data_IF_132198347247
#
_entry.id   IF_132198347247
#
_cell.length_a   1.000
_cell.length_b   1.000
_cell.length_c   1.000
_cell.angle_alpha   90.00
_cell.angle_beta   90.00
_cell.angle_gamma   90.00
#
_symmetry.space_group_name_H-M   'P 1'
#
loop_
_entity.id
_entity.type
_entity.pdbx_description
1 polymer ?
#
# COMPACT_ATOMS: atom_id res chain seq x y z
N UNK A 1 -35.27 20.56 15.71
CA UNK A 1 -35.25 19.91 13.97
C UNK A 1 -34.98 18.32 14.02
N UNK A 2 -35.57 17.28 13.79
CA UNK A 2 -35.16 16.11 13.50
C UNK A 2 -35.05 15.62 11.99
N UNK A 3 -33.62 15.43 11.69
CA UNK A 3 -32.56 15.22 10.38
C UNK A 3 -32.33 14.07 11.23
N UNK A 4 -33.71 12.94 11.08
CA UNK A 4 -32.98 11.11 10.90
C UNK A 4 -32.54 10.83 9.24
N UNK A 5 -31.59 10.94 8.78
CA UNK A 5 -30.92 10.85 7.58
C UNK A 5 -30.99 9.46 7.50
N UNK A 6 -32.01 8.66 7.08
CA UNK A 6 -32.10 7.24 6.90
C UNK A 6 -30.86 6.95 5.90
N UNK A 7 -29.97 5.97 6.80
CA UNK A 7 -29.65 5.01 6.01
C UNK A 7 -29.94 4.08 4.99
N UNK A 8 -30.02 4.18 3.77
CA UNK A 8 -30.01 2.97 2.56
C UNK A 8 -29.41 2.33 2.82
N UNK A 9 -30.77 1.32 3.29
CA UNK A 9 -29.61 -0.31 4.05
C UNK A 9 -29.93 -0.90 2.35
N UNK A 10 -30.17 -0.58 1.08
CA UNK A 10 -30.62 -1.21 0.27
C UNK A 10 -29.25 -1.29 -0.80
N UNK A 11 -27.98 -0.38 -0.70
CA UNK A 11 -26.93 -0.09 -1.51
C UNK A 11 -26.13 -1.50 -1.18
N UNK A 12 -25.88 -2.58 -0.82
CA UNK A 12 -25.65 -3.85 -0.70
C UNK A 12 -26.58 -4.76 -1.30
N UNK A 13 -26.86 -4.73 -2.60
CA UNK A 13 -27.63 -5.72 -3.14
C UNK A 13 -26.79 -6.74 -3.63
N UNK A 14 -26.91 -8.12 -2.32
CA UNK A 14 -26.53 -9.24 -2.95
C UNK A 14 -26.07 -9.59 -4.30
N UNK A 15 -24.81 -9.51 -4.26
CA UNK A 15 -24.00 -10.58 -5.47
C UNK A 15 -23.94 -11.93 -4.59
N UNK A 16 -24.72 -12.75 -5.16
CA UNK A 16 -24.69 -14.10 -4.78
C UNK A 16 -23.43 -14.60 -5.41
N UNK A 17 -22.64 -15.00 -4.40
CA UNK A 17 -21.11 -15.36 -4.89
C UNK A 17 -21.31 -16.94 -5.06
N UNK A 18 -21.28 -17.89 -6.05
CA UNK A 18 -20.91 -18.57 -6.15
C UNK A 18 -20.46 -19.42 -4.78
N UNK A 19 -20.70 -20.53 -4.11
CA UNK A 19 -20.33 -21.31 -3.26
C UNK A 19 -18.89 -22.22 -3.71
N UNK A 20 -18.05 -21.69 -3.29
CA UNK A 20 -16.65 -22.27 -3.25
C UNK A 20 -15.71 -21.79 -4.22
N UNK A 21 -15.01 -20.93 -4.24
CA UNK A 21 -13.47 -20.82 -5.05
C UNK A 21 -12.87 -20.45 -3.43
N UNK A 22 -12.31 -21.47 -3.47
CA UNK A 22 -11.08 -21.78 -2.62
C UNK A 22 -9.53 -20.67 -3.18
N UNK A 23 -8.81 -20.08 -2.92
CA UNK A 23 -7.81 -19.85 -3.41
C UNK A 23 -6.84 -20.90 -3.65
N UNK A 24 -6.80 -21.58 -4.46
CA UNK A 24 -5.79 -22.81 -4.50
C UNK A 24 -5.08 -22.79 -4.53
N UNK A 25 -3.72 -23.44 -3.95
CA UNK A 25 -2.63 -23.97 -4.34
C UNK A 25 -2.28 -24.84 -5.40
N UNK A 26 -1.83 -24.09 -6.49
CA UNK A 26 -1.78 -25.60 -7.67
C UNK A 26 -1.72 -27.01 -7.40
N UNK A 27 -2.22 -27.95 -6.75
CA UNK A 27 -1.84 -29.34 -6.77
C UNK A 27 -2.60 -29.94 -8.10
N UNK A 28 -1.83 -30.65 -9.11
CA UNK A 28 -1.52 -30.71 -10.29
C UNK A 28 -2.74 -31.70 -11.06
N UNK A 29 -3.37 -31.95 -12.29
CA UNK A 29 -3.40 -32.98 -13.13
C UNK A 29 -3.20 -32.50 -14.18
N UNK A 30 -2.59 -33.15 -15.37
CA UNK A 30 -1.82 -33.34 -16.53
C UNK A 30 -3.67 -33.95 -17.03
N UNK A 31 -4.01 -33.62 -18.02
CA UNK A 31 -2.97 -33.93 -19.44
C UNK A 31 -4.11 -32.99 -20.65
N UNK A 32 -3.34 -32.81 -22.19
CA UNK A 32 -3.83 -32.76 -23.05
C UNK A 32 -4.99 -31.66 -23.70
N UNK A 33 -4.18 -30.95 -24.51
CA UNK A 33 -4.32 -30.57 -26.10
C UNK A 33 -3.72 -29.46 -26.32
N UNK A 34 -2.31 -29.32 -27.23
CA UNK A 34 -1.53 -28.95 -27.92
C UNK A 34 -0.42 -28.31 -26.97
N UNK A 35 0.58 -28.86 -27.62
CA UNK A 35 1.89 -28.47 -27.51
C UNK A 35 2.48 -27.08 -27.95
N UNK A 36 1.91 -25.94 -27.12
CA UNK A 36 2.46 -24.60 -27.73
C UNK A 36 3.01 -23.95 -26.15
N UNK A 37 4.45 -24.71 -26.08
CA UNK A 37 5.40 -23.73 -24.98
C UNK A 37 5.20 -22.10 -25.00
N UNK A 38 4.12 -22.49 -24.42
CA UNK A 38 3.84 -19.90 -24.24
C UNK A 38 4.91 -20.18 -22.94
N UNK A 39 6.31 -19.67 -23.28
CA UNK A 39 6.94 -19.52 -22.99
C UNK A 39 6.74 -18.62 -21.99
N UNK A 40 6.64 -19.09 -20.31
CA UNK A 40 6.34 -17.71 -19.45
C UNK A 40 6.43 -16.40 -19.53
N UNK A 41 5.47 -15.29 -20.52
CA UNK A 41 6.30 -14.42 -20.69
C UNK A 41 5.95 -13.60 -19.32
N UNK A 42 7.44 -12.94 -18.72
CA UNK A 42 7.29 -12.33 -17.69
C UNK A 42 6.57 -10.79 -17.63
N UNK A 43 6.03 -11.02 -16.74
CA UNK A 43 4.99 -10.29 -16.47
C UNK A 43 4.83 -8.94 -16.22
N UNK A 44 4.40 -8.43 -16.78
CA UNK A 44 5.44 -6.54 -16.84
C UNK A 44 5.92 -6.06 -15.64
N UNK A 45 5.02 -6.23 -13.87
CA UNK A 45 4.92 -5.85 -12.98
C UNK A 45 6.38 -6.59 -12.13
N UNK A 46 6.78 -7.87 -12.91
CA UNK A 46 8.10 -7.90 -12.15
C UNK A 46 9.18 -7.94 -12.94
N UNK A 47 8.78 -7.93 -14.22
CA UNK A 47 10.12 -7.29 -14.90
C UNK A 47 10.63 -5.70 -14.41
N UNK A 48 9.54 -4.72 -13.93
CA UNK A 48 9.66 -3.40 -13.74
C UNK A 48 10.31 -3.62 -12.44
N UNK A 49 10.04 -4.36 -11.52
CA UNK A 49 9.97 -4.64 -9.90
C UNK A 49 11.90 -4.90 -9.58
N UNK A 50 11.94 -6.05 -10.80
CA UNK A 50 13.09 -6.80 -11.05
C UNK A 50 14.57 -5.49 -10.79
N UNK A 51 14.05 -4.40 -11.52
CA UNK A 51 14.93 -3.64 -12.02
C UNK A 51 14.82 -2.05 -11.37
N UNK A 52 13.54 -2.08 -10.63
CA UNK A 52 13.59 -0.76 -9.99
C UNK A 52 12.87 -1.02 -8.42
N UNK A 53 13.02 -2.35 -7.77
CA UNK A 53 11.56 -2.70 -6.60
C UNK A 53 12.62 -1.69 -5.44
N UNK A 54 13.98 -1.60 -5.57
CA UNK A 54 14.72 -0.87 -4.11
C UNK A 54 14.03 0.33 -4.28
N UNK A 55 13.65 1.01 -5.29
CA UNK A 55 13.22 1.75 -4.98
C UNK A 55 11.82 2.46 -5.07
N UNK A 56 11.37 1.58 -4.93
CA UNK A 56 9.30 1.11 -4.88
C UNK A 56 8.64 1.11 -3.84
N UNK A 57 7.69 1.79 -3.96
CA UNK A 57 6.51 1.50 -2.76
C UNK A 57 5.77 0.80 -3.55
N UNK A 58 4.88 -0.53 -3.17
CA UNK A 58 4.13 -1.34 -3.73
C UNK A 58 3.18 -1.24 -3.31
N UNK A 59 1.46 -0.61 -3.63
CA UNK A 59 0.04 -0.63 -3.20
C UNK A 59 -0.25 -1.99 -3.68
N UNK A 60 -0.49 -2.69 -2.88
CA UNK A 60 -1.60 -3.87 -3.59
C UNK A 60 -2.78 -3.95 -3.00
N UNK A 61 -3.65 -4.34 -3.75
CA UNK A 61 -4.97 -4.14 -3.69
C UNK A 61 -5.82 -2.73 -4.05
N UNK A 62 -4.96 -2.35 -5.02
CA UNK A 62 -5.06 -0.35 -4.99
C UNK A 62 -6.80 -0.62 -5.67
N UNK A 63 -7.13 -1.38 -5.90
CA UNK A 63 -8.51 -1.89 -6.89
C UNK A 63 -8.47 -0.66 -8.35
N UNK A 64 -9.43 -0.56 -8.74
CA UNK A 64 -9.80 0.04 -10.20
C UNK A 64 -9.91 1.66 -9.83
N UNK A 65 -10.07 2.09 -9.16
CA UNK A 65 -9.60 3.44 -8.43
C UNK A 65 -8.91 3.85 -7.67
N UNK A 66 -7.81 4.62 -7.70
CA UNK A 66 -6.84 4.96 -6.57
C UNK A 66 -6.70 6.59 -5.79
N UNK A 67 -7.56 5.94 -4.38
CA UNK A 67 -7.53 6.96 -3.74
C UNK A 67 -7.22 6.63 -2.15
N UNK A 68 -7.11 7.88 -1.72
CA UNK A 68 -6.90 7.86 0.06
C UNK A 68 -5.55 7.12 0.15
N UNK A 69 -4.30 7.83 -0.67
CA UNK A 69 -2.98 7.11 -1.00
C UNK A 69 -2.34 8.22 -0.08
N UNK A 70 -3.09 8.88 0.55
CA UNK A 70 -2.28 10.21 1.72
C UNK A 70 -1.00 9.40 2.16
N UNK A 71 -1.35 8.58 3.12
CA UNK A 71 0.13 7.71 4.01
C UNK A 71 0.88 7.29 2.74
N UNK A 72 0.31 6.50 1.76
CA UNK A 72 1.24 6.20 0.72
C UNK A 72 2.55 6.83 0.19
N UNK A 73 1.95 7.97 0.62
CA UNK A 73 2.83 8.91 -0.03
C UNK A 73 3.50 9.99 0.80
N UNK A 74 3.69 9.74 1.94
CA UNK A 74 4.34 9.78 3.40
C UNK A 74 5.69 9.14 3.58
N UNK A 75 4.91 7.75 3.21
CA UNK A 75 6.07 6.96 3.75
C UNK A 75 6.78 6.55 2.42
N UNK A 76 6.62 6.88 0.98
CA UNK A 76 7.09 6.59 -0.37
C UNK A 76 7.73 7.94 -0.09
N UNK A 77 7.92 9.68 0.00
CA UNK A 77 8.83 10.61 0.50
C UNK A 77 9.63 10.08 2.07
N UNK A 78 9.17 9.36 2.49
CA UNK A 78 9.51 9.68 3.97
C UNK A 78 11.07 8.41 3.69
N UNK A 79 10.84 7.39 2.45
CA UNK A 79 11.82 6.58 2.60
C UNK A 79 12.86 6.81 1.06
N UNK A 80 12.68 8.57 0.71
CA UNK A 80 13.24 8.93 -0.50
C UNK A 80 12.72 8.01 -1.89
N UNK A 81 11.66 7.10 -1.86
CA UNK A 81 11.54 6.27 -2.74
C UNK A 81 11.03 7.42 -4.64
N UNK A 82 11.49 6.11 -5.82
CA UNK A 82 11.25 6.77 -6.21
C UNK A 82 10.26 6.78 -7.38
N UNK A 83 9.43 5.19 -7.00
CA UNK A 83 8.48 4.74 -7.62
C UNK A 83 7.06 4.17 -7.03
N UNK A 84 5.88 4.90 -7.21
CA UNK A 84 4.65 4.37 -6.70
C UNK A 84 4.11 3.31 -7.63
N UNK A 85 4.06 2.23 -7.26
CA UNK A 85 3.44 0.66 -8.32
C UNK A 85 1.84 0.16 -7.64
N UNK A 86 1.18 0.30 -8.13
CA UNK A 86 -0.04 -0.14 -8.16
C UNK A 86 -0.56 -1.37 -9.02
N UNK A 87 -0.83 -2.46 -7.93
CA UNK A 87 -0.45 -3.79 -8.36
C UNK A 87 -2.49 -4.10 -7.38
N UNK A 88 -3.07 -4.60 -8.86
CA UNK A 88 -4.46 -5.31 -8.77
C UNK A 88 -5.01 -6.40 -10.05
N UNK A 89 -5.52 -7.42 -9.59
CA UNK A 89 -6.35 -8.47 -10.26
C UNK A 89 -7.28 -8.11 -11.60
N UNK A 90 -7.62 -6.71 -10.69
CA UNK A 90 -8.29 -5.91 -12.11
C UNK A 90 -7.68 -5.80 -13.49
N UNK A 91 -9.02 -5.88 -14.29
CA UNK A 91 -8.62 -5.50 -15.28
C UNK A 91 -8.09 -3.98 -16.13
N UNK A 92 -8.84 -3.52 -15.20
CA UNK A 92 -8.30 -1.94 -15.59
C UNK A 92 -8.14 -1.01 -13.82
N UNK A 93 -7.26 -0.17 -14.04
CA UNK A 93 -6.67 1.08 -12.82
C UNK A 93 -6.64 2.12 -13.59
N UNK A 94 -7.95 2.48 -13.36
CA UNK A 94 -7.92 4.28 -13.87
C UNK A 94 -6.83 4.86 -13.34
N UNK A 95 -5.99 5.76 -14.16
CA UNK A 95 -5.24 7.12 -14.17
C UNK A 95 -5.60 7.37 -12.12
N UNK A 96 -4.40 8.10 -11.79
CA UNK A 96 -4.50 8.74 -10.52
C UNK A 96 -5.04 10.11 -10.90
N UNK A 97 -6.15 10.66 -10.55
CA UNK A 97 -6.30 12.08 -10.30
C UNK A 97 -5.93 13.15 -9.04
N UNK A 98 -6.48 14.31 -8.90
CA UNK A 98 -6.09 15.14 -7.65
C UNK A 98 -7.57 14.57 -6.76
N UNK A 99 -8.14 13.60 -6.48
CA UNK A 99 -9.09 13.12 -6.02
C UNK A 99 -8.49 12.04 -5.23
N UNK A 100 -7.43 11.46 -6.10
CA UNK A 100 -6.59 10.51 -4.86
C UNK A 100 -6.17 10.70 -3.45
N UNK A 101 -6.28 11.86 -3.19
CA UNK A 101 -5.46 12.72 -2.02
C UNK A 101 -6.86 13.37 -1.15
N UNK A 102 -7.55 12.61 0.20
CA UNK A 102 -7.96 12.90 1.22
C UNK A 102 -7.82 14.73 1.41
N UNK A 103 -6.30 14.89 1.39
CA UNK A 103 -6.04 16.34 1.82
C UNK A 103 -4.97 16.45 0.96
N UNK A 104 -5.55 16.92 -0.17
CA UNK A 104 -4.87 17.49 -1.21
C UNK A 104 -3.50 18.58 -1.11
N UNK A 105 -3.94 19.77 -0.61
CA UNK A 105 -2.83 20.71 0.25
C UNK A 105 -1.89 20.37 0.91
N UNK A 106 -2.12 19.24 1.87
CA UNK A 106 -0.71 18.89 2.55
C UNK A 106 0.29 17.78 2.03
N UNK A 107 -0.92 16.83 0.66
CA UNK A 107 -0.16 16.35 -0.36
C UNK A 107 0.54 17.11 -1.57
N UNK A 108 -0.41 18.19 -1.71
CA UNK A 108 0.64 18.93 -2.60
C UNK A 108 2.25 19.71 -2.13
N UNK A 109 1.47 19.97 -0.93
CA UNK A 109 3.20 20.19 0.69
C UNK A 109 3.75 19.37 -0.04
N UNK A 110 3.69 17.95 0.39
CA UNK A 110 5.20 16.91 0.40
C UNK A 110 5.70 16.64 -0.66
N UNK A 111 4.84 16.46 -1.44
CA UNK A 111 5.43 16.24 -3.45
C UNK A 111 5.85 17.49 -3.51
N UNK A 112 5.70 18.71 -3.63
CA UNK A 112 6.50 19.95 -3.62
C UNK A 112 8.61 19.54 -3.24
N UNK A 113 7.87 18.98 -1.56
CA UNK A 113 9.64 19.30 -0.70
C UNK A 113 9.85 17.66 -1.42
N UNK A 114 9.64 17.05 -2.21
CA UNK A 114 9.81 15.81 -2.54
C UNK A 114 10.42 15.90 -3.80
N UNK A 115 10.08 16.48 -4.64
CA UNK A 115 9.97 16.60 -6.22
C UNK A 115 10.70 17.97 -6.65
N UNK A 116 11.53 18.77 -5.69
CA UNK A 116 12.26 19.93 -5.72
C UNK A 116 11.51 21.11 -6.73
N UNK A 117 10.36 20.94 -6.07
CA UNK A 117 9.16 22.18 -6.58
C UNK A 117 7.77 22.14 -7.33
N UNK A 118 8.56 20.66 -8.10
CA UNK A 118 6.94 20.49 -8.91
C UNK A 118 6.25 19.32 -8.73
N UNK A 119 5.43 18.84 -8.01
CA UNK A 119 4.59 17.98 -7.62
C UNK A 119 3.69 17.31 -8.77
N UNK A 120 4.05 17.43 -9.99
CA UNK A 120 3.19 16.93 -10.98
C UNK A 120 4.19 15.52 -11.49
N UNK A 121 5.80 16.25 -10.99
CA UNK A 121 6.70 14.68 -10.92
C UNK A 121 6.00 13.30 -10.34
N UNK A 122 5.29 13.12 -9.20
CA UNK A 122 4.83 12.22 -9.17
C UNK A 122 4.03 11.40 -10.10
N UNK A 123 2.72 12.04 -11.14
CA UNK A 123 2.76 11.57 -11.91
C UNK A 123 3.65 11.07 -12.95
N UNK A 124 4.59 10.76 -13.26
CA UNK A 124 5.13 10.28 -14.13
C UNK A 124 5.92 8.69 -13.15
N UNK A 125 6.40 9.21 -11.83
CA UNK A 125 6.39 8.31 -10.78
C UNK A 125 5.76 6.95 -10.71
N UNK A 126 4.34 7.07 -10.95
CA UNK A 126 3.63 6.32 -11.37
C UNK A 126 3.49 5.33 -12.18
N UNK A 127 3.66 3.72 -11.60
CA UNK A 127 3.37 2.70 -12.84
C UNK A 127 2.36 1.79 -12.13
N UNK A 128 1.36 1.79 -12.98
CA UNK A 128 0.24 0.82 -13.15
C UNK A 128 0.28 -0.68 -13.66
N UNK A 129 -0.44 -1.50 -13.24
CA UNK A 129 0.16 -2.97 -13.84
C UNK A 129 -1.18 -3.73 -13.36
N UNK A 130 -2.32 -3.91 -13.83
CA UNK A 130 -3.58 -4.70 -14.00
C UNK A 130 -3.22 -5.67 -14.25
N UNK A 131 -3.89 -7.01 -14.22
CA UNK A 131 -4.36 -8.23 -14.46
C UNK A 131 -3.12 -8.53 -13.58
N UNK A 132 -2.55 -8.25 -12.25
CA UNK A 132 -1.04 -8.74 -11.85
C UNK A 132 -1.39 -9.42 -10.31
N UNK A 133 -1.81 -10.56 -10.19
CA UNK A 133 -1.82 -11.18 -8.89
C UNK A 133 -0.48 -11.32 -8.03
N UNK A 134 -1.14 -10.76 -6.65
CA UNK A 134 0.00 -10.32 -5.91
C UNK A 134 1.12 -11.57 -5.71
N UNK A 135 0.85 -12.82 -5.72
CA UNK A 135 1.36 -14.33 -6.01
C UNK A 135 2.17 -14.25 -7.23
N UNK A 136 2.23 -13.77 -8.39
CA UNK A 136 2.83 -13.07 -9.17
C UNK A 136 4.13 -12.50 -8.75
N UNK A 137 3.96 -12.14 -8.01
CA UNK A 137 5.19 -11.03 -7.07
C UNK A 137 6.34 -11.71 -6.06
N UNK A 138 5.79 -12.89 -5.54
CA UNK A 138 6.56 -13.74 -5.09
C UNK A 138 8.14 -13.77 -5.51
N UNK A 139 9.05 -13.30 -4.68
CA UNK A 139 10.51 -13.47 -4.83
C UNK A 139 11.16 -12.17 -5.45
N UNK A 140 9.87 -11.36 -5.89
CA UNK A 140 10.10 -9.80 -6.36
C UNK A 140 10.07 -9.06 -5.20
N UNK A 141 11.58 -8.66 -5.22
CA UNK A 141 11.86 -7.34 -4.16
C UNK A 141 11.34 -5.90 -4.10
N UNK A 142 10.89 -5.33 -3.26
CA UNK A 142 10.66 -4.12 -2.89
C UNK A 142 10.91 -3.50 -2.26
N UNK A 143 11.10 -2.36 -1.52
CA UNK A 143 11.32 -1.22 -0.60
C UNK A 143 10.14 -1.10 0.62
N UNK A 144 9.08 -1.23 -0.13
CA UNK A 144 8.05 -1.24 0.97
C UNK A 144 6.69 -1.63 0.88
N UNK A 145 5.70 -1.96 0.94
CA UNK A 145 4.08 -2.59 0.77
C UNK A 145 3.52 -1.93 1.66
N UNK A 146 2.48 -1.47 0.80
CA UNK A 146 0.79 -1.16 1.59
C UNK A 146 -0.21 -2.17 0.70
N UNK A 147 -0.67 -2.79 1.92
CA UNK A 147 -2.10 -3.40 1.68
C UNK A 147 -3.40 -2.57 1.55
N UNK A 148 -3.58 -2.24 0.16
CA UNK A 148 -4.82 -1.37 0.46
C UNK A 148 -6.24 -1.69 0.54
N UNK A 149 -6.84 -3.12 -0.27
CA UNK A 149 -7.77 -3.34 -0.13
C UNK A 149 -7.07 -5.25 0.16
N UNK A 150 -7.66 -5.95 0.74
CA UNK A 150 -7.90 -7.37 0.81
C UNK A 150 -8.98 -7.79 1.12
N UNK A 151 -9.41 -9.36 0.89
CA UNK A 151 -10.32 -9.71 0.76
C UNK A 151 -10.33 -10.21 2.11
N UNK A 152 -11.69 -10.99 3.19
CA UNK A 152 -11.30 -11.26 4.54
C UNK A 152 -10.45 -12.61 4.30
N UNK A 153 -10.34 -13.32 3.79
CA UNK A 153 -10.00 -14.58 3.19
C UNK A 153 -9.02 -14.99 2.73
N UNK A 154 -8.19 -14.37 2.10
CA UNK A 154 -7.32 -13.66 1.28
C UNK A 154 -6.12 -13.47 1.97
N UNK A 155 -4.85 -14.10 1.85
CA UNK A 155 -3.66 -14.48 2.78
C UNK A 155 -2.65 -14.29 2.39
N UNK A 156 -1.64 -12.91 1.65
CA UNK A 156 -0.98 -12.36 0.90
C UNK A 156 0.64 -12.56 2.36
N UNK A 157 0.21 -12.97 3.48
CA UNK A 157 1.98 -12.79 4.43
C UNK A 157 2.83 -13.62 3.56
N UNK A 158 2.92 -14.46 2.77
CA UNK A 158 4.27 -15.41 2.04
C UNK A 158 4.57 -14.70 0.93
N UNK A 159 3.56 -13.89 0.17
CA UNK A 159 3.85 -13.03 -0.79
C UNK A 159 5.22 -12.07 -0.12
N UNK A 160 3.93 -11.21 0.42
CA UNK A 160 4.74 -10.13 0.84
C UNK A 160 6.06 -10.42 1.57
N UNK A 161 6.05 -11.27 2.20
CA UNK A 161 7.13 -11.96 2.86
C UNK A 161 8.81 -11.90 2.38
N UNK A 162 8.15 -12.95 0.81
CA UNK A 162 9.09 -13.03 -0.30
C UNK A 162 9.42 -11.87 -0.86
N UNK A 163 9.01 -10.47 -0.79
CA UNK A 163 9.06 -9.68 -1.73
C UNK A 163 10.10 -8.65 -1.10
N UNK A 164 10.47 -9.27 0.40
CA UNK A 164 11.56 -8.90 1.14
C UNK A 164 11.27 -6.77 1.81
N UNK A 165 9.94 -6.45 1.56
CA UNK A 165 9.62 -4.76 2.39
C UNK A 165 10.71 -4.40 3.32
N UNK A 166 11.60 -3.13 3.46
CA UNK A 166 11.55 -3.06 4.61
C UNK A 166 10.27 -2.80 6.14
N UNK A 167 9.59 -2.24 5.43
CA UNK A 167 8.51 -1.57 6.19
C UNK A 167 7.10 -2.28 5.11
N UNK A 168 5.82 -2.54 6.00
CA UNK A 168 4.96 -2.76 5.07
C UNK A 168 3.23 -2.46 5.98
N UNK A 169 2.86 -1.13 5.15
CA UNK A 169 1.49 -0.49 5.87
C UNK A 169 0.03 -1.58 5.28
N UNK A 170 -0.45 -1.03 6.39
CA UNK A 170 -1.95 -1.82 6.62
C UNK A 170 -2.69 -0.76 6.72
N UNK A 171 -3.93 -0.49 5.73
CA UNK A 171 -4.70 0.32 5.87
C UNK A 171 -6.15 0.25 5.40
N UNK A 172 -6.43 -1.05 5.37
CA UNK A 172 -8.19 -1.29 5.71
C UNK A 172 -8.29 -2.13 6.57
N UNK A 173 -9.12 -1.99 7.20
CA UNK A 173 -9.31 -3.05 8.36
C UNK A 173 -10.89 -4.35 8.16
N UNK A 174 -10.53 -4.27 6.90
CA UNK A 174 -11.89 -5.31 6.44
C UNK A 174 -11.06 -6.27 5.58
N UNK A 175 -9.85 -6.41 6.10
CA UNK A 175 -8.80 -7.48 5.76
C UNK A 175 -7.56 -7.68 5.90
N UNK A 176 -7.04 -6.22 5.54
CA UNK A 176 -5.78 -6.12 5.76
C UNK A 176 -5.24 -6.79 7.08
N UNK A 177 -5.96 -6.00 8.26
CA UNK A 177 -5.41 -6.26 9.83
C UNK A 177 -5.82 -7.46 10.30
N UNK A 178 -6.35 -8.41 9.43
CA UNK A 178 -6.41 -10.09 9.19
C UNK A 178 -4.81 -10.74 9.17
N UNK A 179 -3.67 -9.82 8.37
CA UNK A 179 -2.49 -10.04 7.94
C UNK A 179 -1.62 -9.83 8.86
N UNK A 180 -0.79 -11.59 9.33
CA UNK A 180 0.47 -11.34 10.68
C UNK A 180 1.51 -11.81 10.53
N UNK A 181 2.10 -10.54 10.44
CA UNK A 181 3.82 -10.93 10.04
C UNK A 181 4.52 -10.97 11.76
N UNK A 182 3.87 -10.89 12.65
CA UNK A 182 4.33 -11.28 13.96
C UNK A 182 5.32 -12.69 13.72
N UNK A 183 6.37 -12.73 14.47
CA UNK A 183 7.25 -14.12 14.51
C UNK A 183 7.98 -14.05 13.53
N UNK A 184 7.44 -13.19 12.19
CA UNK A 184 7.84 -13.50 10.75
C UNK A 184 9.19 -12.69 10.04
N UNK A 185 10.18 -12.30 11.75
CA UNK A 185 11.06 -11.32 11.01
C UNK A 185 10.56 -9.24 11.14
N UNK A 186 9.61 -9.76 10.91
CA UNK A 186 8.92 -8.14 11.12
C UNK A 186 8.54 -8.04 12.86
N UNK A 187 7.97 -6.54 13.21
CA UNK A 187 7.59 -6.00 14.88
C UNK A 187 6.75 -5.05 14.27
N UNK A 188 5.38 -4.74 14.72
CA UNK A 188 4.61 -3.61 15.12
C UNK A 188 5.30 -2.17 15.53
N UNK A 189 4.86 -1.13 14.70
CA UNK A 189 5.63 0.07 15.25
C UNK A 189 4.77 1.12 15.42
N UNK A 190 4.28 1.66 16.22
CA UNK A 190 3.66 2.55 16.91
C UNK A 190 4.56 4.21 16.84
N UNK A 191 5.66 3.75 16.95
CA UNK A 191 6.67 5.05 16.72
C UNK A 191 6.82 5.66 15.33
N UNK A 192 7.03 4.24 14.06
CA UNK A 192 6.60 4.69 12.75
C UNK A 192 5.38 5.33 12.48
N UNK A 193 4.66 5.17 12.70
CA UNK A 193 3.27 6.26 12.16
C UNK A 193 3.24 7.25 12.55
N UNK A 194 4.13 7.75 13.87
CA UNK A 194 4.36 9.31 14.20
C UNK A 194 5.29 9.47 13.36
N UNK A 195 6.34 8.77 12.95
CA UNK A 195 7.79 9.41 12.21
C UNK A 195 7.43 10.43 10.93
N UNK A 196 6.41 8.88 10.29
CA UNK A 196 6.27 9.33 8.79
C UNK A 196 4.72 10.00 8.46
N UNK A 197 4.39 10.67 10.20
CA UNK A 197 3.05 11.33 10.19
C UNK A 197 1.67 11.12 9.95
N UNK A 198 1.47 9.48 9.83
CA UNK A 198 0.24 8.86 9.41
C UNK A 198 -0.62 9.34 9.62
N UNK A 199 -2.08 9.96 8.85
CA UNK A 199 -3.22 10.10 9.44
C UNK A 199 -4.16 8.53 9.18
N UNK A 200 -4.86 8.78 10.43
CA UNK A 200 -6.09 7.59 10.47
C UNK A 200 -7.22 8.03 9.10
N UNK A 201 -6.66 6.85 8.22
CA UNK A 201 -7.92 6.58 7.34
C UNK A 201 -9.06 6.61 6.96
N UNK A 202 -10.00 6.26 8.84
CA UNK A 202 -11.02 6.85 9.29
C UNK A 202 -11.22 7.23 10.62
N UNK A 203 -11.86 8.25 11.09
CA UNK A 203 -11.31 8.75 12.50
C UNK A 203 -12.46 7.56 13.58
N UNK A 204 -12.54 7.12 14.12
CA UNK A 204 -13.02 6.09 14.82
C UNK A 204 -13.87 6.71 15.86
N UNK A 205 -15.25 6.96 15.52
CA UNK A 205 -16.01 7.68 16.44
C UNK A 205 -15.90 7.48 18.12
N UNK A 206 -15.72 5.79 18.59
CA UNK A 206 -15.76 5.62 19.64
C UNK A 206 -14.53 5.80 20.56
N UNK A 207 -13.82 5.79 19.71
CA UNK A 207 -12.13 5.74 20.45
C UNK A 207 -11.15 6.42 19.42
N UNK A 208 -11.48 8.14 19.62
CA UNK A 208 -10.82 9.51 18.69
C UNK A 208 -9.14 8.84 19.21
N UNK A 209 -8.49 8.54 17.99
CA UNK A 209 -6.92 8.77 17.75
C UNK A 209 -6.98 7.22 17.96
N UNK A 210 -7.59 5.90 17.61
CA UNK A 210 -7.46 4.87 16.87
C UNK A 210 -6.90 4.96 15.70
N UNK A 211 -5.51 4.51 15.87
CA UNK A 211 -5.55 4.03 14.14
C UNK A 211 -5.13 3.21 13.25
N UNK A 212 -6.54 3.23 12.65
CA UNK A 212 -7.28 2.27 11.64
C UNK A 212 -6.33 1.50 11.09
N UNK A 213 -5.12 1.41 10.76
CA UNK A 213 -3.83 0.90 10.12
C UNK A 213 -2.58 -0.12 11.07
N UNK A 214 -1.95 -0.52 10.57
CA UNK A 214 -1.40 -1.64 11.21
C UNK A 214 0.61 -1.43 10.66
N UNK A 215 1.33 -0.65 10.96
CA UNK A 215 2.67 -0.50 10.25
C UNK A 215 3.64 -1.71 11.11
N UNK A 216 4.24 -2.34 10.20
CA UNK A 216 5.03 -3.15 10.46
C UNK A 216 6.44 -2.88 9.89
N UNK A 217 7.23 -3.26 10.41
CA UNK A 217 8.90 -3.28 10.46
C UNK A 217 9.71 -4.01 10.65
N UNK A 218 11.05 -4.61 9.29
CA UNK A 218 11.85 -5.47 8.91
C UNK A 218 12.31 -5.51 10.24
N UNK A 219 12.82 -6.67 11.41
CA UNK A 219 14.15 -6.37 12.68
C UNK A 219 15.12 -5.74 12.60
N UNK A 220 15.75 -6.28 11.34
CA UNK A 220 17.02 -5.59 10.97
C UNK A 220 17.45 -4.43 10.35
N UNK A 221 15.92 -3.32 9.91
CA UNK A 221 15.80 -2.27 9.33
C UNK A 221 16.20 -1.34 10.59
N UNK A 222 17.17 -1.07 10.96
CA UNK A 222 17.83 0.73 11.93
C UNK A 222 16.36 1.48 11.57
N UNK A 223 15.58 1.90 11.98
CA UNK A 223 15.09 3.53 11.45
C UNK A 223 16.18 4.00 12.11
N UNK A 224 17.13 4.23 13.21
CA UNK A 224 18.56 4.65 13.80
C UNK A 224 19.34 4.98 12.79
N UNK A 225 19.52 4.89 11.65
CA UNK A 225 20.45 5.22 10.79
C UNK A 225 19.82 6.25 9.94
N UNK A 226 18.80 6.79 10.20
CA UNK A 226 18.15 8.17 9.33
C UNK A 226 18.05 9.22 10.57
N UNK A 227 18.70 9.50 10.97
CA UNK A 227 18.69 10.15 12.30
C UNK A 227 19.68 11.13 11.58
N UNK A 228 19.41 12.70 11.96
CA UNK A 228 20.01 14.01 11.65
C UNK A 228 19.64 14.76 10.20
N UNK A 229 18.24 14.76 10.28
CA UNK A 229 18.10 16.32 9.14
C UNK A 229 17.10 17.09 9.56
N UNK A 230 15.77 16.51 9.61
CA UNK A 230 14.52 17.00 10.23
C UNK A 230 13.98 17.32 11.13
N UNK A 231 14.83 17.15 12.26
CA UNK A 231 14.22 17.66 13.54
C UNK A 231 14.58 18.73 13.87
N UNK A 232 15.79 19.27 13.62
CA UNK A 232 16.81 20.33 14.36
C UNK A 232 15.69 21.57 13.82
N UNK A 233 14.94 21.35 12.47
CA UNK A 233 14.38 23.12 12.00
C UNK A 233 13.28 23.78 13.08
N UNK A 234 12.39 22.29 14.12
CA UNK A 234 10.91 22.35 14.32
C UNK A 234 11.39 22.57 15.75
N UNK A 235 12.75 22.61 16.28
CA UNK A 235 13.26 22.44 17.52
C UNK A 235 13.74 24.42 17.85
N UNK A 236 14.40 24.41 16.81
CA UNK A 236 14.74 26.08 16.48
C UNK A 236 13.63 27.18 16.22
N UNK A 237 12.97 26.38 15.78
CA UNK A 237 11.50 27.51 15.59
C UNK A 237 10.64 27.43 16.92
N UNK A 238 10.81 26.73 17.72
CA UNK A 238 10.19 26.40 19.20
C UNK A 238 11.34 27.34 19.74
N UNK A 239 12.67 27.16 19.58
CA UNK A 239 13.37 28.19 20.60
C UNK A 239 14.01 29.60 20.10
N UNK A 240 13.24 29.93 18.90
CA UNK A 240 13.47 30.96 18.27
C UNK A 240 11.95 32.13 18.85
N UNK A 241 11.06 31.28 19.00
CA UNK A 241 9.72 32.58 19.48
C UNK A 241 10.16 32.98 21.15
N UNK A 242 9.88 34.15 21.17
CA UNK A 242 10.07 34.96 22.27
C UNK A 242 9.07 34.72 23.20
#
# INVERSE_FOLDING_TARGET
MDVSERYDTNEYQTYSYPEKVTCGIPGGKEKLLGDMVVGNAVKPAVSFLKKHGHKSIVSLGCGARINRIDNHIRLMTGLNLSYYVCIDRLYEIEPISLSAFADPDDMTEVLIRHYGGNPHNFFKAIKIFPETLVEDLQDVSCAAVVCQRILPYCRWENAIMSMNPKLILQEDLHGCERQNFRGQGYVRTRSGIRRYGFKPFRPWPIFPGEYNMVFWRRKDFGVEKIINKKFFWFRKLIESLP
#
